data_IF_740092295684
#
_entry.id   IF_740092295684
#
_cell.length_a   1.000
_cell.length_b   1.000
_cell.length_c   1.000
_cell.angle_alpha   90.00
_cell.angle_beta   90.00
_cell.angle_gamma   90.00
#
_symmetry.space_group_name_H-M   'P 1'
#
loop_
_entity.id
_entity.type
_entity.pdbx_description
1 polymer ?
#
# COMPACT_ATOMS: atom_id res chain seq x y z
N UNK A 1 -38.71 23.98 52.17
CA UNK A 1 -37.61 22.92 52.85
C UNK A 1 -37.67 21.95 51.69
N UNK A 2 -35.69 21.95 51.56
CA UNK A 2 -35.23 20.71 51.17
C UNK A 2 -35.11 20.83 49.21
N UNK A 3 -33.96 21.45 49.36
CA UNK A 3 -33.19 20.41 47.82
C UNK A 3 -32.63 18.85 48.48
N UNK A 4 -32.34 18.56 47.15
CA UNK A 4 -31.68 17.27 47.24
C UNK A 4 -31.35 16.98 45.50
N UNK A 5 -29.96 16.90 45.66
CA UNK A 5 -29.35 16.34 44.50
C UNK A 5 -29.20 14.93 44.11
N UNK A 6 -28.89 14.65 43.24
CA UNK A 6 -28.45 13.18 42.94
C UNK A 6 -27.45 13.77 41.25
N UNK A 7 -26.39 14.13 42.42
CA UNK A 7 -24.95 14.16 41.20
C UNK A 7 -24.79 12.56 41.55
N UNK A 8 -24.63 11.69 40.32
CA UNK A 8 -24.16 10.33 40.46
C UNK A 8 -22.64 10.73 40.26
N UNK A 9 -21.80 9.88 41.13
CA UNK A 9 -20.71 9.41 41.12
C UNK A 9 -20.46 8.66 39.92
N UNK A 10 -19.76 8.87 38.57
CA UNK A 10 -18.72 8.30 37.94
C UNK A 10 -17.83 7.95 38.44
N UNK A 11 -17.80 7.07 39.27
CA UNK A 11 -15.74 6.51 39.72
C UNK A 11 -15.34 6.27 38.14
N UNK A 12 -13.92 6.96 38.29
CA UNK A 12 -13.52 7.20 37.28
C UNK A 12 -12.65 5.73 37.13
N UNK A 13 -13.10 5.05 35.71
CA UNK A 13 -12.58 3.51 35.76
C UNK A 13 -11.23 3.86 35.83
N UNK A 14 -10.11 2.54 36.52
CA UNK A 14 -8.92 2.43 36.55
C UNK A 14 -8.57 2.11 35.32
N UNK A 15 -7.24 3.63 34.87
CA UNK A 15 -6.50 3.36 33.47
C UNK A 15 -5.58 2.02 33.65
N UNK A 16 -6.04 0.62 33.09
CA UNK A 16 -4.75 -0.14 33.38
C UNK A 16 -3.39 0.14 32.55
N UNK A 17 -2.05 0.32 33.44
CA UNK A 17 -1.22 0.72 33.42
C UNK A 17 -0.98 0.45 31.88
N UNK A 18 -0.23 1.39 31.08
CA UNK A 18 -0.13 1.18 29.49
C UNK A 18 1.51 0.18 30.04
N UNK A 19 0.98 -0.85 29.40
CA UNK A 19 2.43 -1.75 28.87
C UNK A 19 3.63 -1.27 28.16
N UNK A 20 4.60 -0.86 28.50
CA UNK A 20 5.52 -0.25 27.00
C UNK A 20 5.83 -1.41 25.95
N UNK A 21 5.15 -2.75 26.20
CA UNK A 21 5.42 -3.66 25.51
C UNK A 21 4.23 -3.53 24.35
N UNK A 22 4.90 -3.72 23.12
CA UNK A 22 4.21 -3.82 22.20
C UNK A 22 3.56 -5.05 21.65
N UNK A 23 2.42 -5.16 21.21
CA UNK A 23 2.32 -6.41 20.90
C UNK A 23 3.21 -7.40 20.34
N UNK A 24 3.41 -8.69 21.26
CA UNK A 24 4.54 -9.38 20.10
C UNK A 24 3.94 -9.69 18.76
N UNK A 25 4.89 -9.20 17.68
CA UNK A 25 4.75 -9.74 16.46
C UNK A 25 5.59 -10.99 15.93
N UNK A 26 5.00 -11.79 15.38
CA UNK A 26 6.08 -12.66 14.71
C UNK A 26 7.25 -12.32 13.93
N UNK A 27 8.39 -12.81 13.94
CA UNK A 27 9.54 -12.59 13.40
C UNK A 27 8.99 -12.98 11.71
N UNK A 28 9.53 -12.21 10.49
CA UNK A 28 8.77 -12.27 9.51
C UNK A 28 10.22 -13.64 8.94
N UNK A 29 9.88 -14.49 7.79
CA UNK A 29 11.51 -14.99 7.20
C UNK A 29 10.70 -14.68 5.54
N UNK A 30 11.85 -15.38 4.65
CA UNK A 30 11.98 -14.99 3.40
C UNK A 30 10.75 -15.54 2.67
N UNK A 31 10.04 -16.49 3.26
CA UNK A 31 8.62 -17.01 2.72
C UNK A 31 7.47 -16.02 3.14
N UNK A 32 6.33 -15.74 2.52
CA UNK A 32 5.35 -14.55 2.47
C UNK A 32 4.57 -14.79 3.93
N UNK A 33 3.93 -13.99 4.84
CA UNK A 33 3.03 -14.83 5.55
C UNK A 33 1.84 -13.92 5.29
N UNK A 34 0.76 -15.23 4.64
CA UNK A 34 -0.74 -14.36 4.35
C UNK A 34 -1.47 -14.59 5.69
N UNK A 35 -2.21 -13.51 6.67
CA UNK A 35 -3.67 -13.77 7.34
C UNK A 35 -4.56 -15.29 6.80
N UNK A 36 -4.72 -15.87 8.07
CA UNK A 36 -5.68 -16.72 7.51
C UNK A 36 -7.34 -16.44 6.82
N UNK A 37 -7.52 -15.09 7.10
CA UNK A 37 -8.61 -14.65 6.71
C UNK A 37 -8.38 -13.72 5.30
N UNK A 38 -7.03 -13.68 5.02
CA UNK A 38 -7.15 -12.58 3.95
C UNK A 38 -7.26 -14.12 2.62
N UNK A 39 -8.08 -13.20 1.08
CA UNK A 39 -8.58 -13.84 0.05
C UNK A 39 -7.69 -13.54 -1.09
N UNK A 40 -6.58 -14.58 -1.29
CA UNK A 40 -6.21 -14.27 -2.83
C UNK A 40 -6.23 -14.82 -4.05
N UNK A 41 -6.67 -14.25 -5.36
CA UNK A 41 -6.64 -14.93 -6.67
C UNK A 41 -5.66 -13.98 -7.44
N UNK A 42 -5.47 -15.05 -8.32
CA UNK A 42 -4.18 -15.08 -9.10
C UNK A 42 -2.88 -13.66 -8.88
N UNK A 43 -2.00 -14.06 -7.27
CA UNK A 43 -1.63 -12.75 -6.49
C UNK A 43 -0.03 -13.34 -6.65
N UNK A 44 0.28 -12.86 -6.65
CA UNK A 44 2.05 -13.40 -6.58
C UNK A 44 2.46 -11.94 -5.03
N UNK A 45 3.58 -12.89 -4.64
CA UNK A 45 3.96 -12.28 -2.82
C UNK A 45 5.25 -12.17 -3.29
N UNK A 46 6.48 -11.38 -2.76
CA UNK A 46 7.64 -11.41 -2.44
C UNK A 46 8.56 -11.69 -1.50
N UNK A 47 9.31 -12.00 -1.21
CA UNK A 47 9.82 -12.34 0.25
C UNK A 47 9.45 -11.33 1.33
N UNK A 48 9.62 -11.77 2.58
CA UNK A 48 9.62 -11.36 3.63
C UNK A 48 8.14 -10.06 3.59
N UNK A 49 7.04 -10.55 3.05
CA UNK A 49 6.30 -10.04 2.93
C UNK A 49 5.46 -10.44 3.82
N UNK A 50 4.20 -9.18 4.21
CA UNK A 50 3.06 -9.56 4.72
C UNK A 50 1.56 -9.57 4.16
N UNK A 51 0.76 -10.17 4.32
CA UNK A 51 -0.60 -9.74 4.21
C UNK A 51 -1.43 -9.70 5.68
N UNK A 52 -2.21 -8.74 5.80
CA UNK A 52 -3.09 -8.67 6.91
C UNK A 52 -4.52 -9.46 6.76
N UNK A 53 -4.84 -9.08 7.69
CA UNK A 53 -6.24 -9.73 8.32
C UNK A 53 -7.44 -9.07 7.01
N UNK A 54 -8.01 -9.88 6.59
CA UNK A 54 -9.44 -9.90 5.76
C UNK A 54 -8.84 -8.76 4.35
N UNK A 55 -7.71 -9.28 4.20
CA UNK A 55 -7.46 -8.46 3.03
C UNK A 55 -7.91 -9.16 1.76
N UNK A 56 -8.35 -8.36 0.52
CA UNK A 56 -8.43 -9.03 -0.81
C UNK A 56 -7.75 -8.88 -1.92
N UNK A 57 -6.66 -9.28 -2.21
CA UNK A 57 -5.67 -9.54 -3.38
C UNK A 57 -6.19 -10.20 -4.81
N UNK A 58 -6.30 -9.37 -5.75
CA UNK A 58 -7.35 -9.83 -7.08
C UNK A 58 -6.32 -9.26 -8.30
N UNK A 59 -5.49 -10.15 -8.80
CA UNK A 59 -4.60 -9.76 -9.76
C UNK A 59 -3.11 -9.24 -9.74
N UNK A 60 -2.76 -8.91 -8.25
CA UNK A 60 -1.47 -8.28 -7.21
C UNK A 60 -0.31 -9.00 -7.60
N UNK A 61 0.94 -8.41 -7.42
CA UNK A 61 1.78 -8.48 -7.21
C UNK A 61 2.57 -7.61 -6.12
N UNK A 62 2.77 -8.24 -5.23
CA UNK A 62 3.47 -7.58 -3.81
C UNK A 62 5.23 -7.87 -4.00
N UNK A 63 5.97 -6.53 -3.91
CA UNK A 63 7.06 -6.51 -3.96
C UNK A 63 7.95 -7.05 -2.76
N UNK A 64 8.92 -7.42 -2.43
CA UNK A 64 10.01 -8.05 -1.34
C UNK A 64 9.46 -7.11 -0.13
N UNK A 65 9.91 -7.48 1.40
CA UNK A 65 9.70 -6.67 2.08
C UNK A 65 8.03 -5.59 2.12
N UNK A 66 7.87 -5.84 1.20
CA UNK A 66 6.51 -4.88 1.09
C UNK A 66 5.03 -5.47 1.98
N UNK A 67 3.95 -4.73 2.57
CA UNK A 67 3.13 -5.45 3.46
C UNK A 67 1.70 -4.39 3.38
N UNK A 68 0.85 -5.07 3.41
CA UNK A 68 -0.20 -4.52 3.83
C UNK A 68 -1.27 -5.08 5.01
N UNK A 69 -1.87 -4.22 5.48
CA UNK A 69 -2.43 -3.83 6.86
C UNK A 69 -3.76 -4.29 6.58
N UNK A 70 -4.08 -4.73 7.59
CA UNK A 70 -5.75 -5.41 7.48
C UNK A 70 -6.94 -4.65 6.52
N UNK A 71 -7.74 -5.05 6.16
CA UNK A 71 -9.15 -4.69 5.90
C UNK A 71 -8.67 -3.79 4.62
N UNK A 72 -7.57 -4.28 3.32
CA UNK A 72 -7.05 -3.76 2.05
C UNK A 72 -7.20 -4.50 0.75
N UNK A 73 -8.00 -4.12 0.43
CA UNK A 73 -8.32 -4.34 -1.33
C UNK A 73 -7.90 -3.93 -2.38
N UNK A 74 -7.06 -4.97 -2.73
CA UNK A 74 -6.31 -4.10 -4.08
C UNK A 74 -6.66 -5.30 -5.40
N UNK A 75 -6.94 -4.61 -6.15
CA UNK A 75 -7.62 -5.23 -7.63
C UNK A 75 -5.85 -4.99 -8.67
N UNK A 76 -6.03 -6.01 -9.84
CA UNK A 76 -5.06 -5.14 -11.03
C UNK A 76 -3.84 -4.54 -9.83
N UNK A 77 -3.20 -4.69 -9.79
CA UNK A 77 -2.06 -4.00 -8.88
C UNK A 77 -0.86 -4.50 -8.97
N UNK A 78 0.02 -3.93 -9.36
CA UNK A 78 1.71 -3.72 -9.22
C UNK A 78 2.47 -3.47 -7.75
N UNK A 79 3.08 -3.43 -7.07
CA UNK A 79 3.68 -2.92 -5.82
C UNK A 79 4.83 -3.42 -5.10
N UNK A 80 5.89 -2.20 -6.08
CA UNK A 80 7.20 -2.46 -5.54
C UNK A 80 7.88 -2.94 -4.19
N UNK A 81 9.15 -2.93 -3.96
CA UNK A 81 9.41 -3.08 -3.15
C UNK A 81 9.72 -2.58 -1.37
N UNK A 82 9.43 -3.09 -0.59
CA UNK A 82 10.20 -2.22 0.97
C UNK A 82 8.20 -1.19 0.83
N UNK A 83 7.30 -1.32 0.19
CA UNK A 83 6.50 -0.59 0.50
C UNK A 83 5.17 -0.78 1.57
N UNK A 84 4.79 -0.01 2.23
CA UNK A 84 3.77 0.24 3.09
C UNK A 84 2.87 0.67 2.69
N UNK A 85 1.69 -0.35 2.95
CA UNK A 85 0.45 0.19 2.83
C UNK A 85 -0.54 -0.25 4.09
N UNK A 86 -1.11 0.93 5.08
CA UNK A 86 -2.04 0.37 5.89
C UNK A 86 -3.35 0.32 5.89
N UNK A 87 -4.02 0.30 7.15
CA UNK A 87 -5.32 -0.50 6.83
C UNK A 87 -6.31 0.11 6.08
N UNK A 88 -7.14 -0.81 5.32
CA UNK A 88 -8.83 -0.37 5.01
C UNK A 88 -8.09 0.33 3.21
N UNK A 89 -6.93 0.23 2.72
CA UNK A 89 -6.52 1.18 1.55
C UNK A 89 -7.28 0.07 0.51
N UNK A 90 -7.60 1.33 -0.67
CA UNK A 90 -8.37 0.91 -1.64
C UNK A 90 -7.47 0.67 -3.20
N UNK A 91 -6.80 -0.22 -3.50
CA UNK A 91 -6.41 0.21 -5.12
C UNK A 91 -7.55 -0.35 -6.05
N UNK A 92 -7.29 0.44 -7.12
CA UNK A 92 -7.91 -0.05 -8.38
C UNK A 92 -9.24 -0.66 -8.38
N UNK A 93 -10.08 0.50 -7.68
CA UNK A 93 -11.75 0.10 -7.40
C UNK A 93 -12.18 0.18 -9.46
N UNK A 94 -12.27 -0.79 -9.88
CA UNK A 94 -12.82 -0.88 -11.50
C UNK A 94 -13.81 -0.32 -11.78
N UNK A 95 -13.30 0.36 -13.22
CA UNK A 95 -14.58 1.25 -13.32
C UNK A 95 -15.66 0.17 -14.19
N UNK A 96 -16.75 0.42 -14.69
CA UNK A 96 -17.93 0.34 -15.08
C UNK A 96 -17.62 0.74 -16.66
N UNK A 97 -17.94 0.04 -17.80
CA UNK A 97 -18.19 0.22 -19.09
C UNK A 97 -19.13 1.36 -19.51
N UNK A 98 -18.32 2.56 -19.09
CA UNK A 98 -19.73 3.79 -19.43
C UNK A 98 -19.88 4.03 -20.48
N UNK A 99 -19.47 3.60 -21.78
CA UNK A 99 -20.46 3.59 -23.15
C UNK A 99 -20.92 2.98 -23.50
N UNK A 100 -21.92 1.94 -22.78
CA UNK A 100 -22.92 0.91 -22.61
C UNK A 100 -24.19 1.22 -22.58
N UNK A 101 -25.42 1.26 -23.20
CA UNK A 101 -26.59 1.74 -22.75
C UNK A 101 -26.52 1.28 -20.90
N UNK A 102 -26.24 0.65 -20.40
CA UNK A 102 -26.24 0.66 -18.91
C UNK A 102 -24.69 0.24 -18.31
N UNK A 103 -24.82 0.62 -16.85
CA UNK A 103 -23.63 0.46 -16.39
C UNK A 103 -23.66 -0.74 -15.52
N UNK A 104 -24.78 -1.22 -15.35
CA UNK A 104 -24.90 -2.67 -14.81
C UNK A 104 -24.00 -3.86 -15.19
N UNK A 105 -23.86 -4.54 -14.64
CA UNK A 105 -22.42 -5.35 -14.90
C UNK A 105 -23.40 -6.71 -15.20
N UNK A 106 -24.37 -6.66 -15.76
CA UNK A 106 -25.37 -8.03 -16.63
C UNK A 106 -24.72 -8.07 -17.84
N UNK A 107 -24.29 -6.76 -18.37
CA UNK A 107 -23.99 -6.34 -20.28
C UNK A 107 -22.63 -7.32 -19.78
N UNK A 108 -21.61 -7.40 -18.82
CA UNK A 108 -20.49 -7.98 -19.18
C UNK A 108 -20.13 -9.31 -18.10
N UNK A 109 -20.98 -9.48 -17.42
CA UNK A 109 -21.61 -10.76 -16.14
C UNK A 109 -22.48 -11.51 -16.78
N UNK A 110 -22.86 -12.01 -18.48
CA UNK A 110 -24.14 -12.49 -18.30
C UNK A 110 -24.38 -14.01 -18.09
N UNK A 111 -23.48 -14.79 -17.39
CA UNK A 111 -23.62 -15.61 -16.79
C UNK A 111 -23.95 -16.13 -15.23
N UNK A 112 -23.71 -15.04 -14.78
CA UNK A 112 -24.23 -14.58 -13.19
C UNK A 112 -25.79 -14.44 -13.22
N UNK A 113 -26.20 -13.82 -14.22
CA UNK A 113 -27.81 -13.74 -14.68
C UNK A 113 -28.30 -14.83 -15.43
N UNK A 114 -27.68 -15.89 -15.70
CA UNK A 114 -28.53 -17.10 -16.49
C UNK A 114 -28.43 -16.57 -17.66
N UNK A 115 -28.67 -15.90 -18.54
CA UNK A 115 -28.12 -14.96 -19.61
C UNK A 115 -27.62 -16.09 -20.73
N UNK A 116 -26.65 -16.36 -20.10
CA UNK A 116 -25.96 -17.62 -21.09
C UNK A 116 -26.09 -19.15 -20.39
N UNK A 117 -25.58 -20.26 -20.75
CA UNK A 117 -25.66 -21.40 -21.03
C UNK A 117 -24.44 -21.63 -19.74
N UNK A 118 -23.21 -21.33 -19.93
CA UNK A 118 -22.55 -20.72 -18.45
C UNK A 118 -22.34 -19.91 -18.02
N UNK A 119 -22.50 -20.14 -16.52
CA UNK A 119 -22.60 -19.61 -15.57
C UNK A 119 -21.85 -18.61 -15.01
N UNK A 120 -20.55 -19.06 -15.16
CA UNK A 120 -19.25 -17.98 -15.44
C UNK A 120 -19.23 -16.97 -16.46
N UNK A 121 -19.35 -16.81 -17.37
CA UNK A 121 -19.24 -16.51 -18.48
C UNK A 121 -19.65 -14.64 -18.31
N UNK A 122 -17.93 -14.48 -18.60
CA UNK A 122 -18.19 -13.01 -18.92
C UNK A 122 -17.56 -12.56 -20.10
N UNK A 123 -17.76 -10.74 -20.29
CA UNK A 123 -16.97 -10.49 -21.41
C UNK A 123 -15.33 -10.07 -21.34
N UNK A 124 -14.57 -10.85 -22.32
CA UNK A 124 -13.22 -10.95 -21.77
C UNK A 124 -12.62 -9.44 -22.35
N UNK A 125 -13.33 -8.52 -23.29
CA UNK A 125 -12.79 -7.51 -23.53
C UNK A 125 -13.02 -6.77 -22.62
N UNK A 126 -14.41 -6.20 -21.88
CA UNK A 126 -14.43 -5.50 -20.45
C UNK A 126 -13.24 -5.80 -19.32
N UNK A 127 -12.64 -6.98 -19.36
CA UNK A 127 -12.31 -7.36 -18.47
C UNK A 127 -10.70 -7.31 -18.65
N UNK A 128 -10.24 -7.50 -19.88
CA UNK A 128 -8.69 -7.01 -20.65
C UNK A 128 -9.03 -5.60 -20.19
N UNK A 129 -9.97 -4.25 -20.43
CA UNK A 129 -9.78 -2.98 -20.19
C UNK A 129 -9.63 -2.82 -18.84
N UNK A 130 -9.92 -3.44 -17.97
CA UNK A 130 -9.75 -3.46 -16.53
C UNK A 130 -8.33 -3.59 -15.97
N UNK A 131 -8.15 -4.80 -16.86
CA UNK A 131 -6.49 -4.47 -16.47
C UNK A 131 -5.66 -4.36 -16.84
N UNK A 132 -5.73 -3.88 -17.96
CA UNK A 132 -4.91 -2.15 -18.67
C UNK A 132 -5.15 -1.16 -17.67
N UNK A 133 -5.97 -0.74 -17.13
CA UNK A 133 -6.02 0.35 -16.46
C UNK A 133 -5.33 -0.48 -14.54
N UNK A 134 -4.38 -0.88 -14.78
CA UNK A 134 -3.40 -1.44 -13.60
C UNK A 134 -2.97 -0.16 -12.36
N UNK A 135 -3.41 -0.31 -11.93
CA UNK A 135 -2.14 0.55 -10.64
C UNK A 135 -0.98 0.01 -10.34
N UNK A 136 -0.21 1.04 -10.27
CA UNK A 136 0.66 0.77 -10.25
C UNK A 136 2.07 1.72 -8.75
N UNK A 137 2.44 1.11 -8.33
CA UNK A 137 3.01 1.56 -6.97
C UNK A 137 4.80 1.13 -6.77
N UNK A 138 5.29 2.30 -6.52
CA UNK A 138 6.86 1.70 -6.91
C UNK A 138 7.43 1.95 -5.76
N UNK A 139 8.50 1.45 -5.33
CA UNK A 139 9.57 1.47 -4.02
C UNK A 139 9.63 2.28 -2.99
N UNK A 140 9.43 1.77 -1.79
CA UNK A 140 9.96 2.68 -0.64
C UNK A 140 8.45 3.60 -0.74
N UNK A 141 7.05 3.32 -1.21
CA UNK A 141 5.99 4.02 -0.74
C UNK A 141 5.40 3.68 0.10
N UNK A 142 4.63 4.87 0.98
CA UNK A 142 3.89 5.03 1.91
C UNK A 142 2.51 5.51 1.74
N UNK A 143 1.67 4.27 2.13
CA UNK A 143 0.22 4.02 1.41
C UNK A 143 -0.72 4.45 2.63
N UNK A 144 -1.00 5.86 3.30
CA UNK A 144 -1.45 5.69 4.41
C UNK A 144 -2.77 5.03 4.51
N UNK A 145 -3.84 5.07 5.25
CA UNK A 145 -4.80 4.32 6.30
C UNK A 145 -6.21 4.82 5.28
N UNK A 146 -7.02 4.28 5.28
CA UNK A 146 -8.32 4.36 3.88
C UNK A 146 -8.01 5.13 2.53
N UNK A 147 -6.52 5.13 1.81
CA UNK A 147 -6.61 5.72 0.88
C UNK A 147 -7.33 5.23 -0.48
N UNK A 148 -7.48 5.98 -0.67
CA UNK A 148 -8.35 5.35 -2.51
C UNK A 148 -7.49 5.50 -3.84
N UNK A 149 -6.79 4.64 -4.10
CA UNK A 149 -6.20 4.65 -5.68
C UNK A 149 -6.68 4.21 -6.62
N UNK A 150 -7.40 5.03 -7.60
CA UNK A 150 -8.24 5.00 -8.93
C UNK A 150 -7.19 4.71 -9.88
N UNK A 151 -8.23 3.40 -10.88
CA UNK A 151 -7.53 2.82 -12.09
C UNK A 151 -6.98 3.49 -13.08
N UNK A 152 -5.68 3.31 -13.51
CA UNK A 152 -4.42 3.47 -14.16
C UNK A 152 -3.27 4.60 -13.34
N UNK A 153 -3.68 4.48 -12.44
CA UNK A 153 -2.23 5.65 -11.41
C UNK A 153 -1.36 5.02 -11.24
N UNK A 154 -0.27 5.72 -11.51
CA UNK A 154 1.05 5.19 -10.96
C UNK A 154 1.39 6.01 -9.59
N UNK A 155 2.29 5.48 -8.66
CA UNK A 155 2.91 6.06 -7.71
C UNK A 155 4.39 5.63 -7.51
N UNK A 156 5.00 6.62 -7.77
CA UNK A 156 6.47 6.92 -7.90
C UNK A 156 6.83 6.26 -6.58
N UNK A 157 8.21 6.01 -6.82
CA UNK A 157 9.17 5.51 -5.84
C UNK A 157 9.30 6.89 -4.29
N UNK A 158 9.47 5.87 -2.87
CA UNK A 158 9.56 6.78 -2.08
C UNK A 158 8.58 7.97 -2.04
N UNK A 159 7.40 7.82 -2.81
CA UNK A 159 6.27 9.00 -2.44
C UNK A 159 5.52 8.17 -1.16
N UNK A 160 4.52 9.60 -0.60
CA UNK A 160 3.94 9.49 0.76
C UNK A 160 2.42 9.80 -0.20
N UNK A 161 1.56 8.82 0.48
CA UNK A 161 -0.19 9.20 -0.01
C UNK A 161 -0.38 9.04 1.43
N UNK A 162 -0.78 10.75 2.22
CA UNK A 162 -1.39 10.99 3.12
C UNK A 162 -2.82 9.95 3.57
N UNK A 163 -3.04 9.44 5.00
CA UNK A 163 -4.47 8.74 5.01
C UNK A 163 -5.93 9.44 4.49
N UNK A 164 -6.62 8.50 4.04
CA UNK A 164 -7.94 9.17 3.65
C UNK A 164 -8.25 9.99 2.12
N UNK A 165 -6.50 10.02 1.49
CA UNK A 165 -6.68 10.26 -0.25
C UNK A 165 -7.32 9.80 -1.05
N UNK A 166 -7.91 10.54 -1.71
CA UNK A 166 -8.36 9.77 -3.24
C UNK A 166 -7.79 10.36 -4.01
N UNK A 167 -6.37 9.29 -4.87
CA UNK A 167 -5.51 9.44 -5.50
C UNK A 167 -6.17 9.27 -7.27
N UNK A 168 -6.26 10.57 -7.79
CA UNK A 168 -6.76 10.34 -9.36
C UNK A 168 -6.01 10.62 -10.35
N UNK A 169 -4.90 11.07 -10.22
CA UNK A 169 -3.68 10.98 -11.07
C UNK A 169 -2.26 10.39 -10.76
N UNK A 170 -1.47 10.55 -11.37
CA UNK A 170 0.14 9.97 -11.01
C UNK A 170 0.97 10.83 -10.20
N UNK A 171 1.30 10.17 -8.76
CA UNK A 171 2.04 10.84 -8.46
C UNK A 171 3.58 10.33 -8.61
N UNK A 172 4.62 11.76 -9.02
CA UNK A 172 6.03 11.76 -8.85
C UNK A 172 6.67 10.88 -7.57
N UNK A 173 7.80 11.09 -8.20
CA UNK A 173 9.11 9.86 -6.79
C UNK A 173 9.25 10.74 -5.46
N UNK A 174 9.04 10.08 -4.57
CA UNK A 174 9.35 11.53 -3.60
C UNK A 174 8.74 12.82 -3.09
N UNK A 175 7.44 12.42 -3.78
CA UNK A 175 6.62 13.48 -3.76
C UNK A 175 5.37 12.72 -2.35
N UNK A 176 5.12 13.77 -1.31
CA UNK A 176 3.39 13.70 -0.53
C UNK A 176 2.47 14.27 -1.16
N UNK A 177 1.49 13.76 -1.08
CA UNK A 177 0.03 13.80 -1.51
C UNK A 177 -0.42 13.61 -0.66
N UNK A 178 -2.09 14.50 -0.59
CA UNK A 178 -2.99 14.78 0.53
C UNK A 178 -4.41 14.74 -0.15
N UNK A 179 -5.37 14.07 0.48
CA UNK A 179 -6.69 15.24 -0.08
C UNK A 179 -7.56 14.34 -1.00
N UNK A 180 -8.81 14.88 -1.43
CA UNK A 180 -9.62 14.03 -2.08
C UNK A 180 -10.21 15.25 -2.77
N UNK A 181 -9.87 15.82 -4.43
CA UNK A 181 -9.37 14.86 -4.86
C UNK A 181 -7.37 14.72 -4.33
N UNK A 182 -6.29 13.94 -4.62
CA UNK A 182 -5.51 14.21 -3.81
C UNK A 182 -4.52 15.39 -4.85
N UNK A 183 -3.63 16.12 -3.99
CA UNK A 183 -2.65 16.95 -4.43
C UNK A 183 -1.15 17.01 -4.05
N UNK A 184 -0.67 17.31 -4.67
CA UNK A 184 1.10 17.25 -4.20
C UNK A 184 1.22 18.39 -2.98
N UNK A 185 1.03 17.91 -1.87
CA UNK A 185 1.40 18.91 -0.59
C UNK A 185 2.79 19.63 -0.77
N UNK A 186 4.15 18.49 -0.55
CA UNK A 186 5.71 19.24 -0.91
C UNK A 186 6.36 17.77 -1.23
N UNK A 187 7.39 18.01 -1.66
CA UNK A 187 8.48 16.83 -1.87
C UNK A 187 9.00 16.19 -0.37
N UNK A 188 9.42 15.24 0.25
CA UNK A 188 9.46 14.02 0.97
C UNK A 188 11.07 14.63 1.51
N UNK A 189 11.69 15.10 -0.01
CA UNK A 189 13.00 15.76 0.79
C UNK A 189 13.28 17.39 0.92
N UNK A 190 13.51 18.46 1.57
CA UNK A 190 14.21 19.25 1.62
C UNK A 190 15.49 19.30 0.17
N UNK A 191 16.24 18.73 0.56
CA UNK A 191 17.38 18.88 -0.20
C UNK A 191 16.98 17.83 -2.23
N UNK A 192 17.26 18.31 -2.86
CA UNK A 192 16.63 18.36 -4.45
C UNK A 192 17.44 17.25 -4.73
N UNK A 193 18.74 17.03 -4.23
CA UNK A 193 19.88 15.96 -4.78
C UNK A 193 19.20 14.70 -4.69
N UNK A 194 18.59 14.34 -3.11
CA UNK A 194 18.63 13.22 -2.42
C UNK A 194 17.64 12.11 -3.10
N UNK A 195 16.72 12.53 -3.60
CA UNK A 195 15.94 11.75 -4.36
C UNK A 195 16.93 11.25 -5.98
N UNK A 196 17.24 11.64 -6.61
CA UNK A 196 18.04 11.33 -7.47
C UNK A 196 18.90 10.23 -7.32
N UNK A 197 19.88 10.46 -5.94
CA UNK A 197 21.15 9.80 -5.66
C UNK A 197 20.41 8.32 -5.07
N UNK A 198 18.88 8.49 -4.32
CA UNK A 198 18.43 7.49 -4.20
C UNK A 198 17.76 6.33 -5.30
N UNK A 199 17.54 6.81 -6.26
CA UNK A 199 17.32 6.42 -7.67
C UNK A 199 18.72 5.60 -8.04
N UNK A 200 19.77 6.19 -8.28
CA UNK A 200 20.83 5.95 -8.31
C UNK A 200 21.57 4.30 -7.67
N UNK A 201 21.50 4.98 -6.30
CA UNK A 201 21.78 3.81 -5.24
C UNK A 201 20.67 2.48 -5.45
N UNK A 202 19.45 2.45 -5.66
CA UNK A 202 18.69 1.60 -5.98
C UNK A 202 18.71 0.94 -4.63
N UNK A 203 18.52 0.89 -3.56
CA UNK A 203 19.20 0.43 -2.45
C UNK A 203 17.78 -0.83 -2.54
N UNK A 204 16.69 -0.64 -2.51
CA UNK A 204 15.73 -1.89 -2.36
C UNK A 204 15.87 -3.44 -3.79
N UNK A 205 17.46 -2.86 -4.02
CA UNK A 205 17.59 -4.38 -4.87
C UNK A 205 18.84 -4.56 -4.33
N UNK A 206 19.44 -3.97 -3.30
CA UNK A 206 20.19 -5.00 -2.43
C UNK A 206 19.67 -5.88 -1.20
N UNK A 207 20.56 -7.56 -1.37
CA UNK A 207 20.58 -8.63 -0.96
C UNK A 207 20.28 -8.24 0.54
N UNK A 208 19.56 -9.21 1.53
CA UNK A 208 19.35 -9.13 2.97
C UNK A 208 20.44 -8.64 3.69
N UNK A 209 21.65 -9.78 3.49
CA UNK A 209 22.52 -9.24 4.15
C UNK A 209 23.62 -7.71 4.09
N UNK A 210 23.33 -7.15 3.42
CA UNK A 210 23.32 -5.99 2.39
C UNK A 210 22.99 -4.84 3.16
N UNK A 211 21.59 -5.04 3.33
CA UNK A 211 20.43 -4.62 4.04
C UNK A 211 20.87 -4.46 5.83
N UNK A 212 21.07 -5.89 6.09
CA UNK A 212 21.51 -5.56 7.62
C UNK A 212 22.96 -5.20 8.26
N UNK A 213 23.85 -5.21 6.74
CA UNK A 213 25.35 -4.18 7.10
C UNK A 213 25.28 -3.43 7.55
N UNK A 214 24.54 -2.13 6.59
CA UNK A 214 24.08 -0.90 6.82
C UNK A 214 22.78 -0.41 7.52
N UNK A 215 22.28 -1.14 8.22
CA UNK A 215 21.39 -1.04 9.33
C UNK A 215 21.45 0.34 9.65
N UNK A 216 22.72 0.25 10.19
CA UNK A 216 22.85 1.55 11.13
C UNK A 216 22.89 2.71 10.17
N UNK A 217 23.33 2.85 9.13
CA UNK A 217 23.21 3.79 8.11
C UNK A 217 22.08 4.94 7.90
N UNK A 218 20.85 3.10 7.56
CA UNK A 218 19.92 3.33 7.30
C UNK A 218 18.88 4.19 8.34
N UNK A 219 19.34 3.89 9.83
CA UNK A 219 18.55 4.52 11.11
C UNK A 219 19.20 6.10 11.00
N UNK A 220 20.06 6.32 10.18
CA UNK A 220 20.53 7.84 10.18
C UNK A 220 19.58 8.62 9.28
N UNK A 221 21.25 9.74 9.06
CA UNK A 221 20.07 10.64 7.94
C UNK A 221 20.42 10.83 6.69
N UNK A 222 19.48 10.56 5.42
CA UNK A 222 19.21 10.14 4.16
C UNK A 222 20.20 10.56 3.51
N UNK A 223 21.01 11.61 3.63
CA UNK A 223 21.95 12.46 3.31
C UNK A 223 23.62 11.85 3.24
N UNK A 224 23.48 11.33 5.31
CA UNK A 224 24.42 11.42 5.41
C UNK A 224 24.85 9.30 4.95
N UNK A 225 23.37 8.72 4.97
CA UNK A 225 23.07 6.85 4.40
C UNK A 225 24.41 7.32 2.77
N UNK A 226 23.86 7.96 2.03
CA UNK A 226 23.95 8.41 0.90
C UNK A 226 25.28 8.58 0.69
N UNK A 227 25.96 9.50 1.23
CA UNK A 227 27.77 9.99 1.62
C UNK A 227 28.59 8.75 1.92
N UNK A 228 27.88 7.50 2.97
CA UNK A 228 28.59 6.19 2.90
C UNK A 228 28.48 5.41 1.99
N UNK A 229 27.28 5.40 1.73
CA UNK A 229 27.12 3.82 0.50
C UNK A 229 27.77 4.09 -0.82
N UNK A 230 27.96 5.47 -0.88
CA UNK A 230 28.58 6.26 -2.34
C UNK A 230 30.17 6.26 -2.28
N UNK A 231 30.84 6.39 -1.46
CA UNK A 231 32.21 6.08 -0.80
C UNK A 231 32.65 5.04 -0.93
N UNK A 232 32.01 4.16 -0.58
CA UNK A 232 32.01 2.42 -0.67
C UNK A 232 31.86 1.84 -2.16
N UNK A 233 31.48 2.53 -2.97
CA UNK A 233 31.33 2.41 -4.51
C UNK A 233 32.26 2.92 -5.54
N UNK A 234 32.74 3.91 -4.87
CA UNK A 234 34.24 4.62 -5.49
C UNK A 234 35.30 3.99 -5.15
N UNK A 235 35.32 3.35 -3.84
CA UNK A 235 36.71 2.33 -3.66
C UNK A 235 36.62 1.32 -4.34
N UNK A 236 35.73 1.16 -4.44
CA UNK A 236 35.37 -0.38 -5.78
C UNK A 236 35.40 -0.43 -6.79
N UNK A 237 35.75 0.99 -7.57
CA UNK A 237 36.20 0.84 -9.26
C UNK A 237 37.68 0.86 -8.61
#
# INVERSE_FOLDING_TARGET
MHANQRQADRQPGARQPASDHQPTMATLAPEPRVHPTASLNATRLGSWTEVGERCVLNHVELGDYSYIERDGDLMFTKVGRFTSIASSVRLNPSNHPWWRPTLHHFTYRPGKFGFTSDSQAVDQDVFAWRENDRVVVGHDAWIGHGVTVLPGVHIGNGAIVGAGSVVTRDVPPYMIVVGNPARVLRPRFENSDIPERLEAVGWWHWPHELLQAHLKDFQGDALAFLDAVEAISEERG
#
